data_IF_652552985997
#
_entry.id   IF_652552985997
#
_cell.length_a   1.000
_cell.length_b   1.000
_cell.length_c   1.000
_cell.angle_alpha   90.00
_cell.angle_beta   90.00
_cell.angle_gamma   90.00
#
_symmetry.space_group_name_H-M   'P 1'
#
loop_
_entity.id
_entity.type
_entity.pdbx_description
1 polymer ?
#
# COMPACT_ATOMS: atom_id res chain seq x y z
N UNK A 1 -15.60 0.94 3.63
CA UNK A 1 -14.75 0.79 4.44
C UNK A 1 -13.79 1.89 5.11
N UNK A 2 -13.56 2.74 4.63
CA UNK A 2 -12.29 4.19 4.69
C UNK A 2 -12.59 4.78 6.34
N UNK A 3 -13.93 5.20 6.43
CA UNK A 3 -14.38 5.20 8.15
C UNK A 3 -14.10 4.81 9.35
N UNK A 4 -14.10 3.01 8.76
CA UNK A 4 -13.55 2.34 9.83
C UNK A 4 -11.49 2.29 10.21
N UNK A 5 -11.24 3.00 9.11
CA UNK A 5 -9.84 3.45 9.60
C UNK A 5 -9.49 4.58 10.64
N UNK A 6 -10.38 5.55 10.76
CA UNK A 6 -10.89 6.48 11.48
C UNK A 6 -10.92 6.28 12.98
N UNK A 7 -12.33 5.79 12.69
CA UNK A 7 -12.94 5.17 14.50
C UNK A 7 -13.45 3.71 13.93
N UNK A 8 -13.69 2.96 15.24
CA UNK A 8 -13.47 1.76 15.36
C UNK A 8 -15.36 1.28 14.96
N UNK A 9 -15.95 0.37 14.27
CA UNK A 9 -16.94 0.46 13.90
C UNK A 9 -18.11 0.07 15.34
N UNK A 10 -17.75 -0.37 15.95
CA UNK A 10 -18.35 -0.55 17.84
C UNK A 10 -18.20 0.78 18.29
N UNK A 11 -17.36 1.61 17.84
CA UNK A 11 -17.39 3.03 18.45
C UNK A 11 -18.96 3.75 17.86
N UNK A 12 -18.44 3.75 16.41
CA UNK A 12 -19.83 4.17 15.34
C UNK A 12 -21.40 3.93 15.88
N UNK A 13 -21.53 2.46 15.70
CA UNK A 13 -22.75 1.78 16.18
C UNK A 13 -23.19 2.45 17.84
N UNK A 14 -21.97 2.29 18.57
CA UNK A 14 -22.21 3.06 20.15
C UNK A 14 -22.99 4.23 19.63
N UNK A 15 -22.20 5.11 19.25
CA UNK A 15 -22.83 6.45 19.71
C UNK A 15 -24.36 6.88 18.71
N UNK A 16 -24.15 6.04 17.91
CA UNK A 16 -25.51 5.47 17.30
C UNK A 16 -26.86 5.37 18.20
N UNK A 17 -26.73 4.10 18.94
CA UNK A 17 -27.75 3.46 19.58
C UNK A 17 -27.93 4.76 20.80
N UNK A 18 -26.85 5.74 21.45
CA UNK A 18 -27.29 6.77 22.24
C UNK A 18 -27.90 7.95 21.50
N UNK A 19 -27.55 8.32 20.29
CA UNK A 19 -28.39 9.14 19.52
C UNK A 19 -30.43 8.09 19.68
N UNK A 20 -30.20 7.29 19.10
CA UNK A 20 -31.56 6.55 19.04
C UNK A 20 -32.30 6.25 20.46
N UNK A 21 -31.82 5.98 21.37
CA UNK A 21 -32.26 5.97 22.33
C UNK A 21 -32.77 7.28 23.18
N UNK A 22 -32.29 8.28 22.60
CA UNK A 22 -32.68 9.67 22.85
C UNK A 22 -33.76 9.87 22.25
N UNK A 23 -34.00 9.73 20.76
CA UNK A 23 -34.88 9.97 19.85
C UNK A 23 -36.06 8.96 20.42
N UNK A 24 -36.10 7.79 20.86
CA UNK A 24 -37.12 6.95 21.58
C UNK A 24 -37.77 7.91 22.23
N UNK A 25 -36.75 8.22 23.79
CA UNK A 25 -37.71 8.98 25.08
C UNK A 25 -38.44 9.95 24.42
N UNK A 26 -37.99 10.90 23.80
CA UNK A 26 -38.90 11.91 23.00
C UNK A 26 -40.38 11.67 21.93
N UNK A 27 -39.85 10.37 21.26
CA UNK A 27 -41.15 9.68 20.89
C UNK A 27 -42.32 8.98 21.75
N UNK A 28 -41.82 8.41 22.79
CA UNK A 28 -42.35 7.67 23.89
C UNK A 28 -43.43 8.61 24.34
N UNK A 29 -43.05 9.86 24.71
CA UNK A 29 -43.85 11.34 24.99
C UNK A 29 -44.73 12.04 23.86
N UNK A 30 -45.07 11.77 22.87
CA UNK A 30 -45.20 12.10 21.40
C UNK A 30 -45.09 13.58 21.48
N UNK A 31 -43.48 13.58 21.69
CA UNK A 31 -42.76 14.92 21.69
C UNK A 31 -43.44 16.21 22.38
N UNK A 32 -44.13 15.51 23.58
CA UNK A 32 -45.17 16.80 24.38
C UNK A 32 -43.93 17.61 25.19
N UNK A 33 -44.14 18.88 25.28
CA UNK A 33 -43.09 20.05 25.39
C UNK A 33 -41.83 20.32 25.14
N UNK A 34 -41.63 19.86 24.08
CA UNK A 34 -41.05 19.80 22.63
C UNK A 34 -39.59 18.76 23.39
N UNK A 35 -38.47 19.66 22.37
CA UNK A 35 -37.05 18.60 22.98
C UNK A 35 -36.55 19.15 24.11
N UNK A 36 -36.69 18.30 24.61
CA UNK A 36 -35.57 18.65 26.37
C UNK A 36 -34.29 19.44 25.79
N UNK A 37 -33.59 20.18 27.00
CA UNK A 37 -32.13 20.52 26.55
C UNK A 37 -31.64 19.27 26.78
N UNK A 38 -31.54 18.13 27.49
CA UNK A 38 -30.52 16.85 27.44
C UNK A 38 -30.57 16.21 26.14
N UNK A 39 -31.98 16.41 25.65
CA UNK A 39 -31.97 15.51 24.33
C UNK A 39 -31.65 16.34 22.87
N UNK A 40 -31.52 17.47 23.11
CA UNK A 40 -31.16 18.44 22.14
C UNK A 40 -29.19 18.18 22.10
N UNK A 41 -28.75 18.28 23.54
CA UNK A 41 -27.48 18.16 23.67
C UNK A 41 -26.65 16.92 23.36
N UNK A 42 -27.38 15.65 23.52
CA UNK A 42 -27.24 14.49 23.01
C UNK A 42 -27.24 14.36 21.21
N UNK A 43 -28.04 14.81 21.11
CA UNK A 43 -28.78 14.93 19.11
C UNK A 43 -26.93 15.89 18.81
N UNK A 44 -26.94 16.82 19.17
CA UNK A 44 -26.09 17.96 18.93
C UNK A 44 -25.20 17.17 19.38
N UNK A 45 -24.63 16.74 20.31
CA UNK A 45 -23.01 15.88 20.50
C UNK A 45 -22.41 14.97 19.42
N UNK A 46 -23.63 13.99 18.82
CA UNK A 46 -23.88 13.03 17.73
C UNK A 46 -23.78 13.77 16.13
N UNK A 47 -24.21 14.49 15.70
CA UNK A 47 -24.34 15.66 14.73
C UNK A 47 -22.45 15.89 14.93
N UNK A 48 -22.01 16.71 15.80
CA UNK A 48 -20.75 16.99 15.84
C UNK A 48 -19.93 15.89 15.56
N UNK A 49 -19.96 15.09 16.41
CA UNK A 49 -19.10 13.82 16.41
C UNK A 49 -19.17 12.99 14.96
N UNK A 50 -20.25 13.46 14.43
CA UNK A 50 -20.17 12.77 12.90
C UNK A 50 -19.48 13.74 11.88
N UNK A 51 -19.64 15.16 12.40
CA UNK A 51 -18.87 16.06 11.26
C UNK A 51 -17.41 16.03 11.34
N UNK A 52 -17.05 15.74 13.08
CA UNK A 52 -15.93 15.69 12.88
C UNK A 52 -14.99 14.67 12.18
N UNK A 53 -15.69 13.47 12.06
CA UNK A 53 -15.23 12.11 11.48
C UNK A 53 -15.15 12.49 9.84
N UNK A 54 -15.99 12.83 9.41
CA UNK A 54 -16.66 13.50 8.14
C UNK A 54 -15.02 14.13 7.42
N UNK A 55 -14.79 15.28 8.38
CA UNK A 55 -13.98 16.25 8.52
C UNK A 55 -12.35 15.44 7.94
N UNK A 56 -12.06 14.89 9.22
CA UNK A 56 -11.03 14.18 9.75
C UNK A 56 -10.84 13.14 8.24
N UNK A 57 -11.82 12.45 7.35
CA UNK A 57 -11.68 11.78 6.62
C UNK A 57 -11.70 12.81 5.30
N UNK A 58 -11.84 13.42 4.93
CA UNK A 58 -11.42 14.59 3.74
C UNK A 58 -10.37 15.51 3.98
N UNK A 59 -9.84 15.03 5.01
CA UNK A 59 -8.29 16.09 5.41
C UNK A 59 -7.98 14.50 5.32
N UNK A 60 -8.07 13.68 5.34
CA UNK A 60 -6.59 12.16 4.98
C UNK A 60 -6.69 12.26 3.38
N UNK A 61 -7.94 12.30 2.79
CA UNK A 61 -8.54 12.19 1.60
C UNK A 61 -7.26 13.08 0.90
N UNK A 62 -7.18 14.56 1.38
CA UNK A 62 -6.46 15.43 0.61
C UNK A 62 -5.16 15.10 1.00
N UNK A 63 -4.42 14.90 2.19
CA UNK A 63 -3.47 14.26 2.26
C UNK A 63 -2.56 13.07 1.14
N UNK A 64 -3.30 12.25 1.18
CA UNK A 64 -3.23 11.27 0.21
C UNK A 64 -3.15 11.41 -0.96
N UNK A 65 -4.12 12.53 -1.67
CA UNK A 65 -4.07 13.07 -2.95
C UNK A 65 -2.66 14.11 -2.78
N UNK A 66 -2.35 14.84 -2.08
CA UNK A 66 -1.48 15.61 -2.07
C UNK A 66 0.14 14.53 -2.11
N UNK A 67 0.00 13.66 -1.41
CA UNK A 67 1.23 12.65 -1.93
C UNK A 67 1.36 11.76 -2.77
N UNK A 68 0.24 11.56 -3.78
CA UNK A 68 -0.08 11.06 -5.26
C UNK A 68 0.68 11.86 -5.71
N UNK A 69 0.34 13.42 -5.84
CA UNK A 69 0.51 14.76 -6.49
C UNK A 69 2.03 14.79 -6.80
N UNK A 70 2.59 14.61 -5.68
CA UNK A 70 4.09 14.75 -5.40
C UNK A 70 4.70 13.72 -6.19
N UNK A 71 4.48 12.33 -6.06
CA UNK A 71 5.23 11.35 -6.47
C UNK A 71 6.00 11.66 -8.29
N UNK A 72 6.85 11.84 -8.23
CA UNK A 72 7.81 12.68 -9.27
C UNK A 72 7.97 11.23 -10.30
N UNK A 73 7.95 9.79 -9.90
CA UNK A 73 7.74 8.85 -11.08
C UNK A 73 6.33 9.02 -11.96
N UNK A 74 5.29 10.31 -12.14
CA UNK A 74 4.28 10.25 -12.27
C UNK A 74 3.97 11.53 -13.54
N UNK A 75 5.31 12.43 -12.95
CA UNK A 75 5.71 13.65 -13.79
C UNK A 75 6.85 13.27 -15.13
N UNK A 76 7.07 13.91 -15.88
CA UNK A 76 8.23 14.04 -17.05
C UNK A 76 7.70 12.69 -18.27
N UNK A 77 9.02 13.06 -18.81
CA UNK A 77 9.13 12.04 -20.17
C UNK A 77 10.09 11.47 -19.28
N UNK A 78 10.21 10.00 -19.49
CA UNK A 78 10.33 8.90 -18.84
C UNK A 78 11.72 7.72 -20.24
N UNK A 79 11.19 8.60 -21.10
CA UNK A 79 11.83 7.97 -22.43
C UNK A 79 13.10 7.42 -22.25
N UNK A 80 14.23 5.96 -22.21
CA UNK A 80 15.30 5.92 -22.06
C UNK A 80 15.82 5.99 -20.46
N UNK A 81 14.84 6.63 -19.81
CA UNK A 81 15.00 6.38 -17.95
C UNK A 81 14.03 5.31 -17.60
N UNK A 82 13.46 4.83 -17.93
CA UNK A 82 12.19 3.41 -17.63
C UNK A 82 12.77 2.95 -16.05
N UNK A 83 14.01 2.35 -15.86
CA UNK A 83 14.27 1.92 -14.48
C UNK A 83 14.61 3.10 -13.87
N UNK A 84 14.63 4.28 -14.36
CA UNK A 84 14.78 5.68 -12.76
C UNK A 84 13.45 5.70 -12.65
N UNK A 85 12.36 5.67 -13.03
CA UNK A 85 11.24 5.82 -13.25
C UNK A 85 10.63 4.75 -12.15
N UNK A 86 11.12 3.23 -12.08
CA UNK A 86 10.45 2.47 -11.38
C UNK A 86 11.34 2.35 -9.99
N UNK A 87 12.30 3.04 -10.32
CA UNK A 87 12.95 2.76 -8.74
C UNK A 87 12.28 4.21 -8.08
N UNK A 88 12.13 4.94 -8.86
CA UNK A 88 11.60 6.39 -8.33
C UNK A 88 9.80 5.33 -7.22
N UNK A 89 9.25 5.16 -8.03
CA UNK A 89 7.59 4.15 -7.98
C UNK A 89 8.06 3.36 -6.50
N UNK A 90 9.35 2.63 -6.95
CA UNK A 90 9.78 1.30 -5.61
C UNK A 90 10.01 2.33 -4.47
N UNK A 91 10.80 3.18 -4.83
CA UNK A 91 10.95 4.07 -3.49
C UNK A 91 9.80 4.65 -2.70
N UNK A 92 8.69 5.53 -3.40
CA UNK A 92 7.86 5.74 -3.14
C UNK A 92 6.46 5.04 -2.07
N UNK A 93 7.11 3.55 -2.28
CA UNK A 93 6.77 2.31 -1.81
C UNK A 93 7.32 1.49 -0.49
N UNK A 94 8.12 1.93 -0.03
CA UNK A 94 9.72 1.76 0.50
C UNK A 94 9.50 1.85 1.84
N UNK A 95 8.98 1.19 2.62
CA UNK A 95 9.09 1.45 4.38
C UNK A 95 10.51 1.17 5.36
N UNK A 96 11.24 0.77 4.45
CA UNK A 96 12.56 0.36 5.06
C UNK A 96 13.42 2.01 5.65
N UNK A 97 14.34 1.57 6.99
CA UNK A 97 14.77 3.06 7.08
C UNK A 97 16.19 3.39 6.51
N UNK A 98 16.88 2.07 5.68
CA UNK A 98 17.82 2.19 4.78
C UNK A 98 17.31 2.97 3.56
N UNK A 99 17.48 3.71 2.57
CA UNK A 99 16.68 3.76 1.22
C UNK A 99 17.24 3.31 0.21
N UNK A 100 16.15 2.96 -0.49
CA UNK A 100 16.29 1.65 -1.59
C UNK A 100 17.76 2.19 -2.55
N UNK A 101 18.63 1.83 -2.85
CA UNK A 101 19.69 2.55 -3.57
C UNK A 101 19.35 2.54 -4.88
N UNK A 102 20.01 3.50 -5.84
CA UNK A 102 19.84 3.81 -7.18
C UNK A 102 19.92 2.56 -8.08
N UNK A 103 18.94 2.48 -8.70
CA UNK A 103 19.14 1.25 -10.14
C UNK A 103 20.02 1.47 -10.71
N UNK A 104 21.07 1.22 -11.00
CA UNK A 104 22.02 1.13 -12.09
C UNK A 104 22.78 -0.44 -12.13
N UNK A 105 23.14 -0.35 -13.45
CA UNK A 105 23.67 -1.73 -14.23
C UNK A 105 24.56 -2.49 -13.19
N UNK A 106 25.06 -3.74 -13.30
CA UNK A 106 25.70 -4.47 -12.70
C UNK A 106 26.67 -4.70 -13.38
N UNK A 107 27.65 -4.50 -12.69
CA UNK A 107 29.36 -4.61 -13.53
C UNK A 107 29.60 -6.00 -13.64
N UNK A 108 31.23 -6.63 -14.58
CA UNK A 108 31.40 -7.58 -14.20
C UNK A 108 32.11 -8.20 -13.08
N UNK A 109 32.43 -6.96 -11.99
CA UNK A 109 32.56 -7.32 -10.40
C UNK A 109 31.45 -7.80 -9.75
N UNK A 110 30.39 -8.17 -10.33
CA UNK A 110 29.56 -8.14 -9.44
C UNK A 110 27.43 -7.52 -9.53
N UNK A 111 26.63 -8.04 -8.84
CA UNK A 111 25.64 -6.81 -8.92
C UNK A 111 25.46 -5.82 -8.56
N UNK A 112 24.79 -4.92 -9.06
CA UNK A 112 24.42 -3.30 -8.70
C UNK A 112 24.27 -3.55 -6.94
N UNK A 113 24.55 -2.45 -6.40
CA UNK A 113 24.11 -2.29 -4.66
C UNK A 113 22.36 -2.04 -4.82
N UNK A 114 21.87 -1.67 -5.84
CA UNK A 114 20.20 -1.77 -5.81
C UNK A 114 19.61 -3.46 -5.90
N UNK A 115 20.45 -4.33 -6.48
CA UNK A 115 20.04 -5.46 -6.59
C UNK A 115 20.70 -6.86 -5.06
N UNK A 116 21.65 -6.12 -4.57
CA UNK A 116 22.36 -6.84 -3.64
C UNK A 116 21.28 -6.33 -2.57
N UNK A 117 20.51 -5.23 -2.46
CA UNK A 117 19.38 -4.59 -1.25
C UNK A 117 18.17 -5.35 -1.60
N UNK A 118 17.98 -6.20 -2.55
CA UNK A 118 17.11 -7.35 -3.16
C UNK A 118 17.23 -8.52 -2.96
N UNK A 119 18.15 -8.86 -3.01
CA UNK A 119 19.02 -10.24 -2.70
C UNK A 119 17.99 -11.34 -2.06
N UNK A 120 17.94 -10.90 -0.81
CA UNK A 120 17.55 -11.43 0.58
C UNK A 120 15.94 -11.68 -0.14
N UNK A 121 15.42 -11.59 -0.90
CA UNK A 121 13.82 -11.41 -1.17
C UNK A 121 12.51 -10.20 -0.13
N UNK A 122 13.38 -10.39 0.95
CA UNK A 122 12.72 -9.80 2.22
C UNK A 122 12.41 -8.27 1.73
N UNK A 123 12.76 -7.49 1.44
CA UNK A 123 12.38 -5.82 0.84
C UNK A 123 11.50 -6.50 -0.44
N UNK A 124 12.06 -7.07 -1.46
CA UNK A 124 10.37 -7.17 -2.19
C UNK A 124 9.29 -7.74 -1.62
N UNK A 125 9.11 -8.52 -0.86
CA UNK A 125 7.86 -9.14 0.00
C UNK A 125 7.38 -7.97 0.31
N UNK A 126 8.51 -7.11 1.34
CA UNK A 126 7.60 -5.81 2.30
C UNK A 126 7.05 -4.74 0.81
N UNK A 127 8.02 -4.75 -0.50
CA UNK A 127 7.35 -3.49 -1.14
C UNK A 127 6.23 -4.40 -1.79
N UNK A 128 6.31 -5.63 -2.06
CA UNK A 128 5.04 -6.23 -2.67
C UNK A 128 3.87 -5.77 -1.42
N UNK A 129 3.65 -5.90 -0.56
CA UNK A 129 2.57 -5.85 0.59
C UNK A 129 2.04 -5.12 0.64
N UNK A 130 3.36 -3.64 0.20
CA UNK A 130 2.23 -2.45 0.58
C UNK A 130 2.14 -1.79 -0.61
N UNK A 131 2.39 -2.37 -2.08
CA UNK A 131 1.70 -2.05 -2.88
C UNK A 131 0.53 -2.38 -2.97
N UNK A 132 0.47 -3.59 -2.62
CA UNK A 132 -1.33 -4.39 -2.71
C UNK A 132 -2.18 -3.77 -1.90
N UNK A 133 -1.04 -3.35 -0.32
CA UNK A 133 -2.28 -2.49 0.26
C UNK A 133 -3.09 -1.23 -0.12
N UNK A 134 -2.18 -0.51 -0.57
CA UNK A 134 -2.33 0.95 -1.22
C UNK A 134 -3.24 0.58 -3.23
N UNK A 135 -2.91 -0.44 -3.44
CA UNK A 135 -4.20 -0.69 -4.73
C UNK A 135 -5.53 -1.06 -4.19
N UNK A 136 -6.68 -0.93 -5.28
CA UNK A 136 -8.06 -1.04 -5.16
C UNK A 136 -8.54 -2.28 -4.63
N UNK A 137 -7.32 -3.27 -4.49
CA UNK A 137 -7.63 -4.70 -4.56
C UNK A 137 -6.89 -5.20 -3.95
N UNK A 138 -6.56 -5.43 -2.43
CA UNK A 138 -6.03 -5.52 -1.84
C UNK A 138 -6.07 -7.03 -1.21
N UNK A 139 -5.91 -8.04 -2.30
CA UNK A 139 -5.20 -9.42 -1.99
C UNK A 139 -4.03 -9.87 -2.58
N UNK A 140 -3.64 -11.12 -2.32
CA UNK A 140 -2.39 -11.28 -2.05
C UNK A 140 -1.50 -10.99 -1.24
N UNK A 141 -1.50 -10.18 -0.53
CA UNK A 141 -0.64 -9.94 0.58
C UNK A 141 0.15 -11.46 1.15
N UNK A 142 1.86 -11.63 1.10
CA UNK A 142 2.28 -12.61 1.91
C UNK A 142 2.33 -12.39 3.31
N UNK A 143 1.46 -12.80 3.83
CA UNK A 143 1.20 -13.46 5.40
C UNK A 143 2.49 -14.03 6.32
N UNK A 144 3.20 -14.58 5.84
CA UNK A 144 4.11 -15.84 6.10
C UNK A 144 5.48 -15.29 4.84
N UNK A 145 6.54 -14.95 5.72
CA UNK A 145 7.77 -14.74 5.41
C UNK A 145 9.01 -14.48 6.76
N UNK A 146 10.01 -15.10 6.04
CA UNK A 146 11.34 -14.73 7.03
C UNK A 146 11.85 -13.59 7.46
N UNK A 147 12.02 -12.97 8.12
CA UNK A 147 12.38 -11.63 8.56
C UNK A 147 13.98 -11.83 8.73
N UNK A 148 14.36 -12.44 9.63
CA UNK A 148 16.04 -13.64 10.02
C UNK A 148 16.24 -13.77 8.09
N UNK A 149 17.13 -13.14 7.48
CA UNK A 149 17.68 -13.70 6.63
C UNK A 149 19.31 -13.72 6.41
N UNK A 150 19.56 -14.83 7.46
CA UNK A 150 20.85 -15.03 7.97
C UNK A 150 21.22 -16.03 6.82
N UNK A 151 20.46 -17.01 7.21
CA UNK A 151 20.55 -18.32 6.09
C UNK A 151 19.93 -17.98 4.67
N UNK A 152 20.84 -18.62 3.75
CA UNK A 152 20.27 -18.91 1.93
C UNK A 152 19.21 -19.62 2.17
N UNK A 153 18.74 -20.42 2.83
CA UNK A 153 17.37 -20.96 2.01
C UNK A 153 16.55 -19.83 2.46
N UNK A 154 16.19 -19.24 3.67
CA UNK A 154 15.16 -17.70 3.88
C UNK A 154 15.29 -17.15 2.70
N UNK A 155 16.36 -16.31 2.38
CA UNK A 155 16.51 -15.96 1.29
C UNK A 155 15.96 -16.24 0.17
N UNK A 156 16.15 -17.58 -0.32
CA UNK A 156 15.75 -18.30 -1.48
C UNK A 156 13.82 -18.67 -1.25
N UNK A 157 13.56 -18.97 0.04
CA UNK A 157 11.77 -18.71 0.39
C UNK A 157 11.53 -17.58 0.05
N UNK A 158 11.92 -16.50 0.56
CA UNK A 158 11.47 -15.30 0.10
C UNK A 158 11.00 -15.16 -1.02
N UNK A 159 12.00 -14.70 -2.08
CA UNK A 159 12.02 -14.76 -3.56
C UNK A 159 11.01 -15.76 -4.09
N UNK A 160 10.93 -17.00 -3.54
CA UNK A 160 9.75 -17.59 -3.84
C UNK A 160 8.79 -17.26 -3.54
N UNK A 161 8.41 -17.05 -2.10
CA UNK A 161 7.05 -16.15 -1.94
C UNK A 161 7.00 -15.08 -2.75
N UNK A 162 7.63 -14.39 -2.91
CA UNK A 162 7.17 -12.89 -3.72
C UNK A 162 7.28 -13.09 -5.37
N UNK A 163 7.96 -13.97 -5.84
CA UNK A 163 7.63 -14.28 -7.33
C UNK A 163 6.22 -14.96 -7.56
N UNK A 164 5.90 -15.76 -6.37
CA UNK A 164 4.36 -16.48 -6.84
C UNK A 164 3.30 -15.75 -6.56
N UNK A 165 3.29 -14.83 -5.33
CA UNK A 165 2.46 -13.62 -4.82
C UNK A 165 2.46 -12.85 -6.39
N UNK A 166 3.70 -12.23 -6.75
CA UNK A 166 3.49 -11.66 -7.83
C UNK A 166 2.94 -11.97 -9.22
N UNK A 167 3.07 -13.23 -9.62
CA UNK A 167 2.45 -13.79 -10.50
C UNK A 167 1.00 -13.89 -10.21
N UNK A 168 0.70 -14.12 -8.93
CA UNK A 168 -0.78 -14.68 -8.78
C UNK A 168 -1.85 -13.18 -9.04
N UNK A 169 -0.76 -11.80 -8.04
CA UNK A 169 -1.48 -10.44 -7.82
C UNK A 169 -1.89 -9.61 -9.25
N UNK A 170 -0.72 -10.17 -9.95
CA UNK A 170 -0.16 -8.65 -11.06
C UNK A 170 -0.11 -9.65 -12.81
N UNK A 171 -0.71 -10.51 -12.61
CA UNK A 171 -0.57 -11.47 -14.03
C UNK A 171 0.58 -11.29 -14.32
N UNK A 172 1.69 -11.66 -13.90
CA UNK A 172 2.82 -11.01 -14.39
C UNK A 172 3.47 -12.63 -14.51
N UNK A 173 4.43 -13.29 -15.14
CA UNK A 173 5.10 -14.59 -15.30
C UNK A 173 6.55 -13.60 -15.32
N UNK A 174 7.18 -14.21 -14.08
CA UNK A 174 8.69 -14.06 -13.49
C UNK A 174 9.12 -15.05 -13.81
N UNK A 175 10.49 -15.12 -14.55
CA UNK A 175 11.29 -16.45 -14.52
C UNK A 175 12.67 -15.91 -14.06
N UNK A 176 13.24 -16.66 -13.07
CA UNK A 176 14.79 -16.61 -12.38
C UNK A 176 15.22 -17.60 -11.59
N UNK A 177 16.49 -17.91 -11.80
CA UNK A 177 16.89 -18.90 -10.90
C UNK A 177 17.24 -18.23 -9.23
N UNK A 178 16.18 -18.30 -8.65
CA UNK A 178 16.08 -17.92 -7.33
C UNK A 178 17.72 -18.90 -6.26
N UNK A 179 18.08 -19.59 -6.58
CA UNK A 179 19.32 -19.98 -5.89
C UNK A 179 20.50 -19.58 -7.11
N UNK A 180 20.13 -19.56 -7.75
CA UNK A 180 21.83 -18.55 -8.32
C UNK A 180 21.88 -17.00 -7.70
N UNK A 181 20.42 -16.48 -7.77
CA UNK A 181 20.57 -15.73 -7.31
C UNK A 181 21.30 -15.03 -5.57
N UNK A 182 20.28 -16.06 -4.90
CA UNK A 182 21.01 -16.28 -2.96
C UNK A 182 22.65 -16.18 -3.25
N UNK A 183 22.97 -17.28 -3.96
CA UNK A 183 24.39 -17.80 -3.95
C UNK A 183 25.14 -16.75 -4.92
N UNK A 184 24.90 -16.10 -5.53
CA UNK A 184 25.34 -14.42 -5.98
C UNK A 184 26.63 -15.15 -7.21
N UNK A 185 26.53 -16.40 -7.82
CA UNK A 185 27.59 -16.48 -8.42
C UNK A 185 27.65 -16.51 -10.05
N UNK A 186 26.66 -16.17 -10.76
CA UNK A 186 25.91 -16.17 -11.95
C UNK A 186 25.43 -14.95 -12.32
N UNK A 187 26.36 -14.45 -14.03
CA UNK A 187 26.19 -13.05 -13.94
C UNK A 187 24.79 -12.99 -14.54
N UNK A 188 24.73 -13.71 -15.30
CA UNK A 188 23.31 -14.61 -16.10
C UNK A 188 21.99 -13.98 -15.01
N UNK A 189 22.28 -14.78 -13.80
CA UNK A 189 21.79 -14.85 -13.01
C UNK A 189 20.56 -13.07 -12.38
N UNK A 190 22.00 -12.57 -12.25
CA UNK A 190 21.74 -11.33 -11.88
C UNK A 190 21.04 -10.43 -12.81
N UNK A 191 21.01 -10.63 -14.11
CA UNK A 191 20.94 -10.13 -15.37
C UNK A 191 19.27 -10.10 -15.60
N UNK A 192 18.93 -11.34 -15.05
CA UNK A 192 17.12 -12.18 -15.38
C UNK A 192 16.51 -11.66 -14.74
N UNK A 193 17.59 -11.50 -12.92
CA UNK A 193 16.74 -10.96 -11.89
C UNK A 193 16.21 -9.41 -11.94
N UNK A 194 17.33 -8.70 -12.79
CA UNK A 194 17.21 -7.07 -12.63
C UNK A 194 15.74 -7.17 -14.09
N UNK A 195 16.35 -7.69 -14.84
CA UNK A 195 14.44 -7.53 -15.75
C UNK A 195 13.41 -8.60 -15.53
N UNK A 196 13.26 -9.41 -14.32
CA UNK A 196 12.40 -9.99 -13.49
C UNK A 196 11.98 -8.65 -12.56
N UNK A 197 12.50 -7.81 -12.27
CA UNK A 197 12.15 -6.90 -11.32
C UNK A 197 11.63 -5.82 -11.74
N UNK A 198 12.48 -5.34 -12.93
CA UNK A 198 11.66 -4.45 -14.13
C UNK A 198 10.52 -4.78 -14.59
N UNK A 199 10.37 -5.71 -15.15
CA UNK A 199 9.20 -6.30 -15.57
C UNK A 199 7.74 -6.25 -14.40
N UNK A 200 7.89 -6.83 -13.13
CA UNK A 200 7.04 -6.76 -12.26
C UNK A 200 7.11 -5.26 -12.00
N UNK A 201 7.87 -4.59 -11.76
CA UNK A 201 7.72 -2.97 -11.22
C UNK A 201 6.63 -2.43 -12.13
N UNK A 202 6.81 -2.51 -13.49
CA UNK A 202 6.36 -2.15 -14.85
C UNK A 202 4.67 -2.27 -14.51
N UNK A 203 4.28 -3.49 -13.96
CA UNK A 203 3.42 -3.92 -14.08
C UNK A 203 2.34 -3.13 -13.16
N UNK A 204 3.04 -3.31 -12.07
CA UNK A 204 2.22 -2.80 -10.78
C UNK A 204 2.22 -1.60 -11.01
N UNK A 205 2.98 -0.38 -11.53
CA UNK A 205 2.98 0.55 -11.69
C UNK A 205 1.46 1.11 -12.64
N UNK A 206 2.05 0.53 -13.79
CA UNK A 206 0.64 0.43 -14.58
C UNK A 206 -0.41 0.37 -14.30
N UNK A 207 -1.02 -0.40 -13.18
CA UNK A 207 -1.89 -1.02 -12.67
C UNK A 207 -2.51 -0.27 -11.81
N UNK A 208 -1.48 0.59 -10.76
CA UNK A 208 -1.94 1.90 -9.56
C UNK A 208 -2.19 3.09 -10.46
N UNK A 209 -1.08 3.17 -11.37
CA UNK A 209 -1.50 4.39 -12.07
C UNK A 209 -3.05 4.73 -12.48
N UNK A 210 -3.31 3.60 -13.14
CA UNK A 210 -4.63 3.24 -13.51
C UNK A 210 -5.51 3.39 -12.53
N UNK A 211 -5.48 2.69 -12.02
CA UNK A 211 -6.55 3.04 -10.85
C UNK A 211 -6.59 4.02 -9.73
N UNK A 212 -5.18 5.15 -9.93
CA UNK A 212 -5.24 6.62 -9.16
C UNK A 212 -5.91 7.36 -10.20
N UNK A 213 -6.02 7.33 -11.58
CA UNK A 213 -6.70 7.92 -12.38
C UNK A 213 -7.93 7.57 -12.79
N UNK A 214 -8.49 6.96 -12.29
CA UNK A 214 -9.89 6.61 -12.45
C UNK A 214 -10.57 6.94 -11.35
N UNK A 215 -9.56 6.72 -9.91
CA UNK A 215 -10.38 7.67 -8.87
C UNK A 215 -10.04 9.04 -8.72
N UNK A 216 -9.14 9.96 -9.69
CA UNK A 216 -9.37 10.90 -9.68
C UNK A 216 -10.55 11.51 -10.46
N UNK A 217 -10.86 10.77 -11.05
CA UNK A 217 -12.18 11.08 -12.78
C UNK A 217 -13.13 11.27 -12.02
N UNK A 218 -13.61 10.17 -11.02
CA UNK A 218 -14.67 10.23 -9.97
C UNK A 218 -14.92 10.90 -9.00
N UNK A 219 -14.31 11.59 -8.48
CA UNK A 219 -14.06 12.69 -7.15
C UNK A 219 -14.52 14.16 -8.00
#
# INVERSE_FOLDING_TARGET
QQLYAIQSERKIRGDLYEVLDVLKRAAAREFRGGVKDEERAGIKSWIDSINDLMSQEQSREQEEQASRDSCAWRQGDWTGREREREWLFMSSFDTNPDPLPAWTESTPEGPSPFLQALQSGLRLVQLHNEMVRRSERPFGEIKTFFTDVAKPYRCAENLRFWSKAAELRWETHLSFNVLHVVHGKDEDAWKRFDETIFKWCQGVREEISKEWAEAERSA
#
